data_IF_040246273542
#
_entry.id   IF_040246273542
#
_cell.length_a   1.000
_cell.length_b   1.000
_cell.length_c   1.000
_cell.angle_alpha   90.00
_cell.angle_beta   90.00
_cell.angle_gamma   90.00
#
_symmetry.space_group_name_H-M   'P 1'
#
loop_
_entity.id
_entity.type
_entity.pdbx_description
1 polymer ?
#
# COMPACT_ATOMS: atom_id res chain seq x y z
N UNK A 1 10.09 2.42 -23.68
CA UNK A 1 9.89 1.84 -23.13
C UNK A 1 9.09 2.04 -21.84
N UNK A 2 7.78 1.39 -21.44
CA UNK A 2 7.00 0.00 -21.74
C UNK A 2 6.55 -0.27 -20.61
N UNK A 3 5.65 0.86 -19.61
CA UNK A 3 4.95 0.28 -18.54
C UNK A 3 3.48 0.06 -18.66
N UNK A 4 3.10 -0.80 -19.74
CA UNK A 4 2.03 -1.05 -20.62
C UNK A 4 1.52 -2.97 -20.06
N UNK A 5 1.52 -3.17 -19.38
CA UNK A 5 1.77 -4.47 -18.57
C UNK A 5 0.63 -5.10 -17.62
N UNK A 6 0.34 -4.10 -16.67
CA UNK A 6 -0.91 -4.19 -15.92
C UNK A 6 -1.65 -3.26 -16.09
N UNK A 7 -2.58 -3.67 -16.20
CA UNK A 7 -4.17 -2.90 -16.51
C UNK A 7 -4.90 -3.63 -15.47
N UNK A 8 -5.21 -2.92 -14.14
CA UNK A 8 -6.17 -3.15 -13.17
C UNK A 8 -7.95 -3.57 -13.49
N UNK A 9 -7.75 -4.83 -13.70
CA UNK A 9 -9.18 -5.79 -14.31
C UNK A 9 -10.17 -5.97 -12.90
N UNK A 10 -9.23 -5.89 -12.12
CA UNK A 10 -10.20 -5.94 -10.52
C UNK A 10 -11.38 -4.76 -10.40
N UNK A 11 -11.03 -3.59 -11.05
CA UNK A 11 -12.13 -2.67 -10.56
C UNK A 11 -12.97 -2.10 -11.75
N UNK A 12 -12.92 -2.97 -13.17
CA UNK A 12 -13.60 -2.79 -14.28
C UNK A 12 -15.06 -3.81 -14.69
N UNK A 13 -15.72 -3.37 -14.87
CA UNK A 13 -17.33 -4.04 -15.12
C UNK A 13 -18.10 -3.58 -13.94
N UNK A 14 -19.23 -4.02 -14.32
CA UNK A 14 -20.43 -4.25 -12.93
C UNK A 14 -20.16 -4.82 -11.77
N UNK A 15 -19.81 -5.83 -12.23
CA UNK A 15 -19.35 -7.22 -10.70
C UNK A 15 -18.00 -6.38 -10.22
N UNK A 16 -17.79 -5.52 -10.53
CA UNK A 16 -16.99 -4.70 -9.26
C UNK A 16 -17.23 -3.83 -8.79
N UNK A 17 -18.75 -3.34 -9.02
CA UNK A 17 -19.00 -1.77 -8.12
C UNK A 17 -18.84 -1.80 -6.80
N UNK A 18 -19.47 -2.75 -5.91
CA UNK A 18 -18.95 -3.14 -4.36
C UNK A 18 -17.41 -2.39 -3.99
N UNK A 19 -16.24 -3.25 -5.01
CA UNK A 19 -14.70 -2.80 -4.94
C UNK A 19 -14.96 -1.71 -4.77
N UNK A 20 -15.26 -0.90 -6.10
CA UNK A 20 -15.05 0.65 -6.33
C UNK A 20 -15.43 1.69 -5.32
N UNK A 21 -16.82 1.04 -4.49
CA UNK A 21 -17.60 2.13 -4.10
C UNK A 21 -16.52 2.26 -2.27
N UNK A 22 -15.87 0.99 -1.75
CA UNK A 22 -15.35 0.85 -0.70
C UNK A 22 -14.17 1.70 -0.95
N UNK A 23 -13.25 1.72 -2.35
CA UNK A 23 -11.95 2.41 -2.62
C UNK A 23 -12.03 3.82 -3.00
N UNK A 24 -13.60 4.22 -3.21
CA UNK A 24 -13.55 5.86 -3.54
C UNK A 24 -13.79 6.50 -2.40
N UNK A 25 -14.53 5.50 -1.24
CA UNK A 25 -14.71 6.08 0.15
C UNK A 25 -13.67 6.50 1.12
N UNK A 26 -12.50 5.60 0.53
CA UNK A 26 -11.45 6.07 1.41
C UNK A 26 -10.00 7.20 0.49
N UNK A 27 -11.08 7.49 -0.68
CA UNK A 27 -10.47 8.63 -1.29
C UNK A 27 -9.87 8.91 -2.73
N UNK A 28 -9.89 7.28 -3.08
CA UNK A 28 -9.51 7.13 -4.52
C UNK A 28 -10.22 7.27 -5.38
N UNK A 29 -9.68 7.88 -6.55
CA UNK A 29 -10.22 8.49 -7.56
C UNK A 29 -10.59 7.01 -9.19
N UNK A 30 -11.40 7.08 -10.21
CA UNK A 30 -11.14 6.70 -10.77
C UNK A 30 -10.40 6.33 -11.49
N UNK A 31 -9.55 7.33 -11.83
CA UNK A 31 -8.27 7.14 -12.27
C UNK A 31 -6.97 6.73 -11.33
N UNK A 32 -7.16 6.68 -10.38
CA UNK A 32 -6.16 5.88 -9.46
C UNK A 32 -6.65 4.59 -9.56
N UNK A 33 -7.94 4.13 -9.51
CA UNK A 33 -7.84 3.09 -10.02
C UNK A 33 -7.99 2.05 -10.89
N UNK A 34 -8.20 2.82 -11.88
CA UNK A 34 -7.55 2.43 -13.47
C UNK A 34 -6.02 2.04 -13.42
N UNK A 35 -4.97 2.76 -12.79
CA UNK A 35 -3.84 2.70 -12.30
C UNK A 35 -3.33 1.36 -11.68
N UNK A 36 -2.10 0.39 -12.48
CA UNK A 36 -1.93 -0.65 -11.36
C UNK A 36 -1.68 0.25 -9.69
N UNK A 37 -2.53 -1.19 -9.10
CA UNK A 37 -2.64 -0.93 -7.58
C UNK A 37 -1.73 -2.22 -6.74
N UNK A 38 -0.47 -1.17 -5.84
CA UNK A 38 0.32 -1.88 -5.32
C UNK A 38 0.72 -1.97 -4.24
N UNK A 39 0.59 -3.07 -3.63
CA UNK A 39 0.88 -3.13 -1.97
C UNK A 39 1.75 -2.89 -1.46
N UNK A 40 1.35 -1.97 -0.37
CA UNK A 40 3.14 -1.60 0.32
C UNK A 40 2.74 -2.39 1.90
N UNK A 41 3.53 -3.05 2.13
CA UNK A 41 3.65 -4.59 3.14
C UNK A 41 4.12 -3.36 4.36
N UNK A 42 3.95 -2.98 5.59
CA UNK A 42 4.58 -2.14 6.47
C UNK A 42 4.84 -3.07 7.61
N UNK A 43 5.60 -3.58 8.57
CA UNK A 43 6.07 -3.99 9.60
C UNK A 43 6.12 -3.02 10.65
N UNK A 44 6.04 -1.49 10.31
CA UNK A 44 5.78 0.02 11.41
C UNK A 44 5.67 -0.77 12.76
N UNK A 45 6.61 -0.47 14.06
CA UNK A 45 6.18 -0.76 15.01
C UNK A 45 6.76 0.51 16.10
N UNK A 46 6.27 0.70 17.05
CA UNK A 46 6.65 1.65 18.26
C UNK A 46 7.08 0.96 19.39
N UNK A 47 7.03 -0.45 19.22
CA UNK A 47 7.46 -1.41 20.29
C UNK A 47 8.95 -1.94 19.96
N UNK A 48 9.41 -1.65 18.88
CA UNK A 48 11.00 -2.38 18.07
C UNK A 48 11.61 -0.70 17.04
N UNK A 49 13.12 -0.60 18.08
CA UNK A 49 13.81 0.52 17.10
C UNK A 49 14.47 0.16 16.00
N UNK A 50 14.23 -1.31 15.41
CA UNK A 50 14.43 -1.79 14.40
C UNK A 50 13.11 -1.32 13.18
N UNK A 51 12.35 -1.13 13.78
CA UNK A 51 10.92 -1.06 12.99
C UNK A 51 9.70 0.71 12.94
N UNK A 52 10.61 1.35 13.99
CA UNK A 52 9.92 2.97 14.57
C UNK A 52 9.93 3.75 13.56
N UNK A 53 11.28 3.51 12.55
CA UNK A 53 11.40 4.21 11.32
C UNK A 53 10.75 4.15 10.23
N UNK A 54 9.80 2.81 9.72
CA UNK A 54 9.02 2.36 8.53
C UNK A 54 8.20 3.00 8.26
N UNK A 55 7.67 4.26 9.16
CA UNK A 55 6.28 4.78 8.71
C UNK A 55 6.93 5.82 7.87
N UNK A 56 7.48 6.39 8.10
CA UNK A 56 8.46 7.31 7.18
C UNK A 56 8.82 7.02 5.91
N UNK A 57 9.76 5.61 5.91
CA UNK A 57 10.06 5.04 4.55
C UNK A 57 8.47 4.57 3.82
N UNK A 58 7.97 4.10 4.30
CA UNK A 58 6.65 3.46 3.68
C UNK A 58 5.58 4.53 3.31
N UNK A 59 5.89 6.00 3.60
CA UNK A 59 5.51 6.95 3.15
C UNK A 59 5.85 7.84 1.96
N UNK A 60 7.46 7.42 2.09
CA UNK A 60 8.15 8.12 0.32
C UNK A 60 8.17 6.68 -0.35
N UNK A 61 8.12 5.59 -0.04
CA UNK A 61 7.55 4.60 -0.89
C UNK A 61 6.38 4.82 -1.88
N UNK A 62 5.34 5.02 -1.31
CA UNK A 62 4.12 5.60 -1.67
C UNK A 62 4.03 6.63 -2.49
N UNK A 63 4.81 7.48 -2.35
CA UNK A 63 5.32 9.21 -3.14
C UNK A 63 5.69 8.32 -4.29
N UNK A 64 6.51 7.45 -4.01
CA UNK A 64 7.15 7.06 -5.25
C UNK A 64 6.41 6.53 -6.20
N UNK A 65 5.87 5.36 -5.92
CA UNK A 65 4.44 4.68 -6.56
C UNK A 65 3.60 5.93 -7.42
N UNK A 66 2.91 6.29 -6.60
CA UNK A 66 2.30 7.86 -7.41
C UNK A 66 2.95 8.60 -8.75
N UNK A 67 4.40 8.99 -7.63
CA UNK A 67 4.83 9.74 -8.92
C UNK A 67 5.28 8.88 -10.56
N UNK A 68 4.82 7.55 -10.33
CA UNK A 68 5.47 6.81 -11.55
C UNK A 68 3.86 6.20 -11.94
N UNK A 69 3.01 6.48 -11.65
CA UNK A 69 1.66 6.42 -12.23
C UNK A 69 1.44 5.07 -11.82
N UNK A 70 1.56 4.57 -10.92
CA UNK A 70 0.67 3.41 -9.51
C UNK A 70 -0.46 3.95 -8.72
N UNK A 71 -0.96 3.36 -7.75
CA UNK A 71 -1.77 3.21 -6.84
C UNK A 71 -1.52 2.65 -5.90
N UNK A 72 -0.44 3.68 -4.54
CA UNK A 72 -0.36 2.60 -3.54
C UNK A 72 -1.55 2.41 -2.34
N UNK A 73 -1.78 1.00 -1.84
CA UNK A 73 -2.45 0.95 -1.34
C UNK A 73 -1.55 0.20 -0.12
N UNK A 74 -1.47 0.87 1.47
CA UNK A 74 -0.46 0.75 2.71
C UNK A 74 -1.40 -0.97 3.63
N UNK A 75 -0.88 -1.90 3.62
CA UNK A 75 -1.14 -2.66 5.08
C UNK A 75 -0.26 -3.03 5.64
N UNK A 76 -0.36 -3.24 7.10
CA UNK A 76 0.35 -3.30 8.17
C UNK A 76 0.53 -5.33 8.43
N UNK A 77 1.58 -5.34 8.67
CA UNK A 77 2.03 -6.62 8.94
C UNK A 77 2.61 -6.30 10.68
N UNK A 78 2.85 -7.96 11.67
CA UNK A 78 3.58 -8.35 12.90
C UNK A 78 4.68 -8.39 12.57
N UNK A 79 5.78 -7.72 13.62
CA UNK A 79 7.40 -8.08 13.47
C UNK A 79 7.11 -8.20 14.59
N UNK A 80 8.61 -8.73 15.20
CA UNK A 80 9.55 -8.56 16.21
C UNK A 80 11.13 -8.29 16.05
N UNK A 81 11.00 -7.27 17.40
CA UNK A 81 12.27 -6.93 17.32
C UNK A 81 13.29 -8.73 17.25
N UNK A 82 14.41 -8.15 16.79
CA UNK A 82 15.27 -9.74 16.91
C UNK A 82 16.26 -10.20 17.82
N UNK A 83 15.68 -9.37 18.83
CA UNK A 83 16.53 -9.92 19.86
C UNK A 83 15.31 -10.13 21.52
N UNK A 84 15.85 -11.08 22.15
CA UNK A 84 15.14 -11.18 23.54
C UNK A 84 14.62 -10.18 24.37
N UNK A 85 12.99 -10.71 24.22
CA UNK A 85 11.97 -9.70 24.90
C UNK A 85 13.19 -9.24 26.23
N UNK A 86 13.11 -6.92 26.10
CA UNK A 86 13.35 -6.54 27.02
C UNK A 86 12.80 -6.47 28.05
N UNK A 87 12.97 -7.02 29.29
CA UNK A 87 12.25 -7.65 30.65
C UNK A 87 11.42 -8.93 30.87
N UNK A 88 12.08 -10.11 29.93
CA UNK A 88 12.31 -11.72 29.96
C UNK A 88 13.18 -12.17 30.50
#
# INVERSE_FOLDING_TARGET
MGVAKFSNQYFKGAESSHRRVIYKAMGYTDEDLARPLIGVANAWSEASPGHAHLREIAKQVKSGIWQNGGTPFEFGTFATCGNIAIGT
#
